data_IF_578022552714
#
_entry.id   IF_578022552714
#
_cell.length_a   1.000
_cell.length_b   1.000
_cell.length_c   1.000
_cell.angle_alpha   90.00
_cell.angle_beta   90.00
_cell.angle_gamma   90.00
#
_symmetry.space_group_name_H-M   'P 1'
#
loop_
_entity.id
_entity.type
_entity.pdbx_description
1 polymer ?
#
# COMPACT_ATOMS: atom_id res chain seq x y z
N UNK A 1 23.81 -0.54 -6.05
CA UNK A 1 23.69 0.82 -7.76
C UNK A 1 22.17 0.58 -7.64
N UNK A 2 21.30 0.99 -7.51
CA UNK A 2 19.42 1.16 -8.03
C UNK A 2 19.84 2.07 -9.29
N UNK A 3 19.46 1.29 -10.58
CA UNK A 3 19.45 2.42 -11.36
C UNK A 3 17.70 3.03 -11.62
N UNK A 4 17.70 4.46 -10.85
CA UNK A 4 16.63 5.35 -11.15
C UNK A 4 16.38 5.01 -12.66
N UNK A 5 15.05 4.38 -12.88
CA UNK A 5 14.81 4.70 -14.19
C UNK A 5 13.93 6.40 -14.43
N UNK A 6 15.07 7.07 -15.29
CA UNK A 6 14.53 8.97 -15.18
C UNK A 6 13.52 8.52 -16.19
N UNK A 7 12.04 8.92 -16.00
CA UNK A 7 11.42 8.68 -17.54
C UNK A 7 11.49 10.33 -17.85
N UNK A 8 11.84 10.11 -18.93
CA UNK A 8 12.12 11.20 -20.16
C UNK A 8 10.84 11.92 -20.88
N UNK A 9 10.45 12.71 -19.79
CA UNK A 9 8.61 13.27 -20.41
C UNK A 9 9.34 14.48 -21.75
N UNK A 10 9.13 13.36 -22.94
CA UNK A 10 9.37 14.35 -24.38
C UNK A 10 8.00 15.35 -24.05
N UNK A 11 8.29 16.34 -23.70
CA UNK A 11 7.30 17.41 -24.40
C UNK A 11 7.41 17.79 -25.10
N UNK A 12 6.66 17.28 -26.52
CA UNK A 12 6.82 17.71 -27.86
C UNK A 12 5.28 18.65 -27.95
N UNK A 13 6.04 20.11 -27.84
CA UNK A 13 5.03 21.06 -27.58
C UNK A 13 4.82 21.18 -29.19
N UNK A 14 3.51 21.15 -29.32
CA UNK A 14 3.14 21.87 -30.59
C UNK A 14 3.28 23.45 -30.53
N UNK A 15 3.75 23.43 -31.87
CA UNK A 15 3.78 24.92 -32.40
C UNK A 15 2.47 25.58 -32.03
N UNK A 16 2.14 26.58 -31.49
CA UNK A 16 0.98 27.14 -31.65
C UNK A 16 0.98 28.20 -32.46
N UNK A 17 0.34 27.76 -34.10
CA UNK A 17 -0.26 29.22 -34.97
C UNK A 17 -1.24 29.47 -34.41
N UNK A 18 -1.67 30.82 -34.34
CA UNK A 18 -2.24 31.50 -33.87
C UNK A 18 -3.93 31.34 -34.91
N UNK A 19 -4.77 30.78 -34.94
CA UNK A 19 -5.65 30.48 -35.68
C UNK A 19 -6.04 31.58 -35.73
N UNK A 20 -6.17 31.88 -37.56
CA UNK A 20 -6.37 33.54 -38.24
C UNK A 20 -7.77 33.29 -38.49
N UNK A 21 -8.63 32.56 -38.25
CA UNK A 21 -10.39 32.61 -38.24
C UNK A 21 -11.04 31.63 -37.16
N UNK A 22 -12.29 32.51 -37.05
CA UNK A 22 -13.08 31.85 -35.70
C UNK A 22 -13.50 30.52 -36.41
N UNK A 23 -13.17 29.88 -37.80
CA UNK A 23 -14.34 28.55 -38.52
C UNK A 23 -12.81 27.79 -37.73
N UNK A 24 -11.84 28.14 -37.38
CA UNK A 24 -10.59 27.07 -37.23
C UNK A 24 -10.59 26.72 -36.01
N UNK A 25 -11.76 26.68 -34.92
CA UNK A 25 -11.66 26.03 -34.06
C UNK A 25 -12.35 24.76 -33.96
N UNK A 26 -11.31 23.68 -34.08
CA UNK A 26 -11.42 21.99 -33.65
C UNK A 26 -13.35 21.86 -33.35
N UNK A 27 -13.76 21.70 -33.74
CA UNK A 27 -15.10 21.24 -32.98
C UNK A 27 -15.41 20.53 -32.44
N UNK A 28 -14.36 19.01 -32.00
CA UNK A 28 -13.97 17.70 -31.74
C UNK A 28 -12.79 17.73 -30.47
N UNK A 29 -13.39 17.74 -29.24
CA UNK A 29 -12.36 17.83 -28.09
C UNK A 29 -11.67 16.37 -28.75
N UNK A 30 -10.32 16.35 -28.24
CA UNK A 30 -9.74 15.10 -27.81
C UNK A 30 -10.03 13.86 -27.66
N UNK A 31 -10.10 12.55 -27.97
CA UNK A 31 -10.36 11.39 -27.15
C UNK A 31 -9.54 11.47 -25.91
N UNK A 32 -10.84 11.32 -24.67
CA UNK A 32 -10.52 11.33 -23.78
C UNK A 32 -9.72 9.80 -22.98
N UNK A 33 -8.05 10.62 -22.95
CA UNK A 33 -7.42 9.42 -22.68
C UNK A 33 -7.88 8.75 -21.51
N UNK A 34 -8.20 7.32 -21.02
CA UNK A 34 -8.30 6.42 -20.13
C UNK A 34 -6.68 6.21 -19.34
N UNK A 35 -6.75 7.04 -18.50
CA UNK A 35 -5.25 5.97 -17.87
C UNK A 35 -5.60 5.33 -16.86
N UNK A 36 -4.72 4.01 -17.53
CA UNK A 36 -5.33 3.02 -16.62
C UNK A 36 -4.14 2.61 -15.65
N UNK A 37 -4.97 3.35 -14.37
CA UNK A 37 -4.14 2.87 -13.18
C UNK A 37 -3.62 1.57 -12.56
N UNK A 38 -2.26 1.47 -12.77
CA UNK A 38 -1.55 0.05 -12.36
C UNK A 38 -1.31 -0.29 -11.02
N UNK A 39 -2.05 -0.96 -10.30
CA UNK A 39 -2.41 -1.20 -9.04
C UNK A 39 -0.91 -2.02 -8.62
N UNK A 40 0.17 -1.76 -8.66
CA UNK A 40 1.50 -2.28 -8.17
C UNK A 40 2.21 -2.11 -7.13
N UNK A 41 3.33 -2.80 -6.37
CA UNK A 41 3.56 -2.57 -4.86
C UNK A 41 4.03 -1.08 -4.80
N UNK A 42 4.70 0.00 -5.92
CA UNK A 42 4.98 1.00 -5.22
C UNK A 42 3.69 1.45 -5.05
N UNK A 43 2.77 1.89 -5.74
CA UNK A 43 1.35 2.38 -5.33
C UNK A 43 0.75 1.74 -3.99
N UNK A 44 0.63 0.50 -3.97
CA UNK A 44 0.84 -0.21 -2.96
C UNK A 44 1.06 0.40 -1.53
N UNK A 45 2.55 0.31 -1.03
CA UNK A 45 3.01 0.95 -0.41
C UNK A 45 2.69 2.28 -0.37
N UNK A 46 2.39 3.23 -1.54
CA UNK A 46 2.52 4.85 -1.21
C UNK A 46 0.80 5.25 -0.62
N UNK A 47 0.11 3.89 -1.06
CA UNK A 47 -1.28 4.12 -0.43
C UNK A 47 -1.89 3.65 1.00
N UNK A 48 -0.77 3.02 1.06
CA UNK A 48 -0.65 1.99 2.67
C UNK A 48 -0.18 3.28 3.66
N UNK A 49 1.21 3.97 3.04
CA UNK A 49 1.70 5.07 3.95
C UNK A 49 1.22 6.60 4.17
N UNK A 50 0.49 6.48 2.73
CA UNK A 50 -0.76 7.81 2.89
C UNK A 50 -1.37 7.39 4.30
N UNK A 51 -2.72 6.60 4.05
CA UNK A 51 -3.46 5.60 5.09
C UNK A 51 -2.78 5.97 6.30
N UNK A 52 -1.59 5.27 6.70
CA UNK A 52 -0.87 5.44 8.02
C UNK A 52 -0.51 6.29 8.95
N UNK A 53 0.05 8.14 8.01
CA UNK A 53 0.73 8.60 8.60
C UNK A 53 0.71 9.95 7.03
N UNK A 54 -0.06 9.67 6.17
CA UNK A 54 0.03 11.04 5.02
C UNK A 54 1.28 10.51 4.87
N UNK A 55 2.14 9.51 4.06
CA UNK A 55 3.79 9.37 3.70
C UNK A 55 4.70 9.82 5.24
N UNK A 56 4.16 10.07 5.87
CA UNK A 56 5.04 10.87 7.20
C UNK A 56 6.50 10.08 7.65
N UNK A 57 7.64 10.36 7.55
CA UNK A 57 8.88 9.32 8.17
C UNK A 57 9.27 9.64 9.30
N UNK A 58 8.88 10.81 9.55
CA UNK A 58 9.44 11.52 11.38
C UNK A 58 8.21 11.66 12.14
N UNK A 59 6.88 11.17 12.10
CA UNK A 59 5.83 10.74 13.05
C UNK A 59 5.68 10.16 13.96
N UNK A 60 4.92 10.08 15.18
CA UNK A 60 4.51 9.02 15.97
C UNK A 60 3.02 9.58 16.56
N UNK A 61 2.35 8.42 16.74
CA UNK A 61 0.96 8.64 16.81
C UNK A 61 0.91 8.72 18.42
N UNK A 62 -0.80 8.78 19.78
CA UNK A 62 -0.56 8.40 20.74
C UNK A 62 0.07 7.18 21.17
N UNK A 63 -0.08 6.30 20.40
CA UNK A 63 -0.01 5.25 20.97
C UNK A 63 1.53 4.56 20.50
N UNK A 64 2.42 5.54 20.30
CA UNK A 64 4.01 5.15 19.92
C UNK A 64 4.15 4.40 18.89
N UNK A 65 3.38 4.06 17.85
CA UNK A 65 3.38 3.79 16.47
C UNK A 65 4.18 5.17 15.67
N UNK A 66 5.32 4.45 14.76
CA UNK A 66 6.06 5.01 14.42
C UNK A 66 6.23 5.13 12.70
N UNK A 67 6.67 6.61 12.44
CA UNK A 67 6.57 6.66 10.95
C UNK A 67 5.84 6.69 9.85
N UNK A 68 5.93 6.43 8.31
CA UNK A 68 5.87 6.04 7.47
C UNK A 68 4.06 5.52 7.30
N UNK A 69 5.21 3.75 8.36
CA UNK A 69 3.91 2.49 8.25
C UNK A 69 3.54 2.20 9.47
N UNK A 70 3.71 3.67 10.26
CA UNK A 70 3.10 3.19 11.90
C UNK A 70 3.41 2.40 12.76
N UNK A 71 4.51 1.45 12.41
CA UNK A 71 5.23 0.65 13.06
C UNK A 71 5.09 0.46 14.49
N UNK A 72 4.85 -0.32 15.14
CA UNK A 72 5.05 -0.25 17.05
C UNK A 72 6.21 -1.29 17.09
N UNK A 73 6.92 -0.92 17.88
CA UNK A 73 8.08 -1.89 18.76
C UNK A 73 7.92 -3.36 19.16
N UNK A 74 6.50 -3.41 19.29
CA UNK A 74 6.49 -5.11 18.92
C UNK A 74 6.57 -5.81 17.89
N UNK A 75 6.43 -4.95 16.56
CA UNK A 75 6.60 -6.02 15.27
C UNK A 75 7.61 -5.72 14.66
N UNK A 76 8.86 -3.99 15.26
CA UNK A 76 10.26 -4.29 14.43
C UNK A 76 10.84 -5.44 15.18
N UNK A 77 10.23 -5.44 16.72
CA UNK A 77 11.08 -6.66 17.33
C UNK A 77 10.81 -8.19 16.64
N UNK A 78 10.19 -8.82 16.33
CA UNK A 78 9.00 -9.85 15.30
C UNK A 78 10.12 -10.02 14.40
N UNK A 79 9.95 -8.96 13.84
CA UNK A 79 10.93 -8.76 12.60
C UNK A 79 12.99 -8.63 12.89
N UNK A 80 13.07 -8.88 14.02
CA UNK A 80 14.44 -8.73 13.99
C UNK A 80 15.39 -7.40 13.76
N UNK A 81 14.45 -6.61 13.53
CA UNK A 81 15.12 -5.35 13.89
C UNK A 81 15.14 -4.18 15.07
N UNK A 82 16.64 -4.20 14.90
CA UNK A 82 16.61 -3.54 16.35
C UNK A 82 17.01 -2.07 16.46
N UNK A 83 16.44 -1.34 16.76
CA UNK A 83 16.60 -0.28 16.43
C UNK A 83 15.76 1.00 17.41
N UNK A 84 17.19 2.86 17.90
CA UNK A 84 16.31 3.40 18.46
C UNK A 84 14.71 3.77 18.26
N UNK A 85 14.25 5.00 18.62
CA UNK A 85 13.41 5.50 18.52
C UNK A 85 13.40 6.41 17.06
N UNK A 86 14.59 7.32 17.53
CA UNK A 86 14.88 8.49 17.22
C UNK A 86 16.07 7.86 15.79
N UNK A 87 16.44 6.47 15.87
CA UNK A 87 17.48 6.04 14.55
C UNK A 87 16.66 5.93 13.63
N UNK A 88 15.11 5.26 13.76
CA UNK A 88 13.61 4.43 13.03
C UNK A 88 13.16 5.94 11.99
N UNK A 89 12.84 6.51 12.84
CA UNK A 89 12.52 8.35 12.67
C UNK A 89 13.21 8.86 11.16
N UNK A 90 14.48 9.17 11.65
CA UNK A 90 15.31 9.89 10.87
C UNK A 90 15.84 8.90 9.62
N UNK A 91 15.57 7.64 9.75
CA UNK A 91 16.00 6.56 8.55
C UNK A 91 14.42 6.42 7.42
N UNK A 92 14.30 6.88 6.38
CA UNK A 92 13.46 6.32 5.19
C UNK A 92 13.48 5.00 4.62
N UNK A 93 15.08 4.66 4.54
CA UNK A 93 14.83 3.02 4.01
C UNK A 93 14.67 2.57 4.91
N UNK A 94 14.97 2.64 6.43
CA UNK A 94 15.03 1.45 7.03
C UNK A 94 13.21 1.25 7.13
N UNK A 95 12.85 2.40 7.15
CA UNK A 95 11.76 2.12 6.93
C UNK A 95 10.61 1.42 5.94
N UNK A 96 11.06 1.74 4.75
CA UNK A 96 11.01 0.76 3.67
C UNK A 96 11.36 -0.70 3.89
N UNK A 97 12.39 -0.88 4.03
CA UNK A 97 13.19 -2.33 4.29
C UNK A 97 12.12 -2.62 5.53
N UNK A 98 11.97 -2.20 6.34
CA UNK A 98 10.91 -2.74 7.46
C UNK A 98 9.63 -3.20 7.35
N UNK A 99 9.03 -2.67 6.05
CA UNK A 99 7.47 -2.61 5.06
C UNK A 99 7.94 -3.70 4.59
N UNK A 100 9.01 -3.72 3.58
CA UNK A 100 9.42 -4.89 3.19
C UNK A 100 9.45 -6.90 3.55
N UNK A 101 10.14 -6.01 5.14
CA UNK A 101 10.21 -7.61 5.98
C UNK A 101 8.85 -7.69 6.08
N UNK A 102 7.59 -6.82 6.85
CA UNK A 102 6.40 -7.23 7.27
C UNK A 102 5.94 -8.01 6.34
N UNK A 103 5.70 -7.33 5.33
CA UNK A 103 4.89 -8.22 4.02
C UNK A 103 5.60 -9.20 3.85
N UNK A 104 6.49 -9.67 3.65
CA UNK A 104 7.23 -11.31 3.29
C UNK A 104 6.82 -12.43 4.76
N UNK A 105 7.20 -11.72 5.73
CA UNK A 105 6.73 -12.17 7.15
C UNK A 105 5.47 -12.68 7.41
N UNK A 106 4.47 -11.75 6.96
CA UNK A 106 3.11 -11.76 6.80
C UNK A 106 2.64 -12.76 5.25
N UNK A 107 3.21 -12.60 4.49
CA UNK A 107 3.03 -13.52 3.32
C UNK A 107 3.19 -15.24 3.88
N UNK A 108 4.20 -15.49 4.41
CA UNK A 108 4.97 -16.65 5.20
C UNK A 108 4.01 -17.45 5.88
N UNK A 109 3.06 -16.15 6.72
CA UNK A 109 2.58 -16.65 7.98
C UNK A 109 0.77 -16.88 7.52
N UNK A 110 0.83 -16.52 6.24
CA UNK A 110 -0.77 -16.40 6.01
C UNK A 110 -0.57 -16.88 4.57
N UNK A 111 0.70 -17.35 3.93
CA UNK A 111 0.37 -18.37 2.49
C UNK A 111 -0.67 -19.42 2.41
N UNK A 112 -1.16 -20.43 3.49
CA UNK A 112 -2.43 -21.30 3.35
C UNK A 112 -3.88 -20.06 3.04
N UNK A 113 -3.69 -19.38 3.46
CA UNK A 113 -5.16 -18.57 3.60
C UNK A 113 -5.25 -17.78 2.34
N UNK A 114 -4.11 -17.36 1.61
CA UNK A 114 -3.94 -16.84 0.72
C UNK A 114 -3.81 -17.76 -0.64
N UNK A 115 -3.64 -19.23 -0.81
CA UNK A 115 -3.83 -19.97 -1.87
C UNK A 115 -5.03 -20.15 -1.24
N UNK A 116 -5.74 -20.51 -0.59
CA UNK A 116 -7.21 -20.72 -0.25
C UNK A 116 -8.53 -19.89 -0.67
N UNK A 117 -7.81 -18.65 -0.47
CA UNK A 117 -9.50 -17.86 -0.24
C UNK A 117 -9.33 -16.81 -1.28
N UNK A 118 -7.90 -16.69 -2.39
CA UNK A 118 -7.35 -15.48 -3.28
C UNK A 118 -8.75 -15.66 -4.56
N UNK A 119 -9.35 -14.45 -4.79
CA UNK A 119 -10.01 -14.76 -5.71
C UNK A 119 -11.53 -15.45 -5.07
N UNK A 120 -11.79 -15.62 -4.02
CA UNK A 120 -13.45 -15.79 -3.38
C UNK A 120 -13.90 -14.79 -2.75
N UNK A 121 -14.90 -15.04 -2.62
CA UNK A 121 -15.77 -14.23 -1.44
C UNK A 121 -15.81 -14.79 -0.11
N UNK A 122 -15.48 -13.72 0.98
CA UNK A 122 -15.46 -14.66 2.26
C UNK A 122 -15.61 -13.71 3.16
N UNK A 123 -17.30 -13.95 3.98
CA UNK A 123 -18.26 -12.66 4.49
C UNK A 123 -17.81 -11.22 3.79
N UNK A 124 -18.73 -11.48 2.57
CA UNK A 124 -19.11 -10.46 1.47
C UNK A 124 -17.80 -9.54 1.00
N UNK A 125 -16.98 -9.98 1.07
CA UNK A 125 -15.83 -9.71 0.75
C UNK A 125 -14.32 -9.99 -0.41
N UNK A 126 -14.63 -9.64 -1.63
CA UNK A 126 -13.45 -10.41 -2.39
C UNK A 126 -12.21 -10.31 -1.64
N UNK A 127 -11.62 -11.56 -1.32
CA UNK A 127 -10.37 -11.81 -1.09
C UNK A 127 -9.21 -11.41 -2.19
N UNK A 128 -8.07 -10.63 -1.76
CA UNK A 128 -7.27 -10.70 -2.59
C UNK A 128 -5.46 -10.91 -1.54
N UNK A 129 -4.67 -11.24 -2.20
CA UNK A 129 -3.04 -11.83 -1.38
C UNK A 129 -2.86 -9.90 -0.74
N UNK A 130 -2.93 -8.62 -1.33
CA UNK A 130 -2.87 -7.19 -0.91
C UNK A 130 -3.67 -6.82 0.06
N UNK A 131 -4.75 -7.56 -0.27
CA UNK A 131 -6.21 -6.95 0.87
C UNK A 131 -5.59 -7.88 2.38
N UNK A 132 -5.06 -9.19 1.91
CA UNK A 132 -4.75 -9.99 3.31
C UNK A 132 -3.39 -9.35 4.27
N UNK A 133 -2.61 -8.78 3.07
CA UNK A 133 -1.26 -8.29 3.84
C UNK A 133 -1.64 -6.99 4.22
N UNK A 134 -1.99 -6.37 3.89
CA UNK A 134 -2.82 -5.27 4.64
C UNK A 134 -3.46 -5.35 5.67
N UNK A 135 -4.55 -6.17 5.42
CA UNK A 135 -5.01 -6.44 6.92
C UNK A 135 -4.17 -6.96 7.93
N UNK A 136 -3.29 -7.44 7.89
CA UNK A 136 -1.94 -8.48 8.10
C UNK A 136 -0.94 -6.92 8.82
N UNK A 137 -0.63 -6.07 8.19
CA UNK A 137 -0.06 -5.10 8.76
C UNK A 137 -0.78 -4.09 9.79
N UNK A 138 -2.49 -4.06 9.87
CA UNK A 138 -2.49 -3.40 10.60
C UNK A 138 -3.03 -4.36 11.83
N UNK A 139 -3.61 -5.36 11.71
CA UNK A 139 -4.22 -6.45 12.70
C UNK A 139 -2.99 -7.49 13.25
N UNK A 140 -1.89 -8.08 12.21
CA UNK A 140 -1.37 -9.21 12.78
C UNK A 140 -1.63 -10.45 12.01
N UNK A 141 -1.19 -10.90 11.85
CA UNK A 141 -1.55 -12.56 10.84
C UNK A 141 -2.08 -13.16 12.17
N UNK A 142 -2.49 -13.27 13.12
CA UNK A 142 -3.21 -13.91 13.37
C UNK A 142 -4.53 -13.72 13.91
N UNK A 143 -4.95 -12.17 14.13
CA UNK A 143 -6.29 -11.36 13.59
C UNK A 143 -7.08 -11.79 12.16
N UNK A 144 -6.32 -11.70 11.10
CA UNK A 144 -6.84 -12.32 9.72
C UNK A 144 -7.17 -14.20 9.80
N UNK A 145 -6.26 -14.60 10.76
CA UNK A 145 -6.71 -15.87 10.94
C UNK A 145 -7.78 -16.46 11.28
N UNK A 146 -8.07 -15.42 12.73
CA UNK A 146 -9.61 -15.18 13.21
C UNK A 146 -10.74 -15.25 12.24
N UNK A 147 -10.43 -14.05 11.50
CA UNK A 147 -11.36 -13.94 10.70
C UNK A 147 -11.71 -14.89 9.85
N UNK A 148 -10.67 -15.24 9.27
CA UNK A 148 -11.34 -16.33 8.11
C UNK A 148 -12.15 -17.59 8.89
N UNK A 149 -11.52 -18.05 10.16
CA UNK A 149 -11.79 -19.32 10.62
C UNK A 149 -13.23 -19.14 11.41
N UNK A 150 -13.26 -17.82 12.03
CA UNK A 150 -14.45 -17.62 12.61
C UNK A 150 -15.47 -16.36 12.35
N UNK A 151 -14.93 -15.81 11.65
CA UNK A 151 -15.86 -13.94 11.04
C UNK A 151 -15.37 -13.13 11.90
N UNK A 152 -14.16 -13.53 12.81
CA UNK A 152 -14.07 -12.40 13.47
C UNK A 152 -13.35 -11.01 13.29
N UNK A 153 -14.06 -9.75 13.52
CA UNK A 153 -12.97 -8.45 13.21
C UNK A 153 -12.28 -8.01 14.73
N UNK A 154 -11.75 -7.17 13.79
CA UNK A 154 -10.46 -6.70 14.69
C UNK A 154 -10.73 -5.34 14.70
N UNK A 155 -10.33 -4.50 15.44
CA UNK A 155 -10.11 -3.04 15.76
C UNK A 155 -9.30 -2.63 16.23
N UNK A 156 -8.40 -1.41 16.16
CA UNK A 156 -7.68 -1.25 16.36
C UNK A 156 -7.83 0.17 17.57
N UNK A 157 -7.15 0.44 18.05
CA UNK A 157 -7.40 1.41 18.70
C UNK A 157 -7.90 2.84 18.73
N UNK A 158 -8.06 2.90 17.55
CA UNK A 158 -8.61 4.21 16.71
C UNK A 158 -10.27 3.43 15.83
N UNK A 159 -10.43 2.24 16.51
CA UNK A 159 -11.50 1.98 15.62
C UNK A 159 -11.46 1.51 14.54
N UNK A 160 -10.75 1.71 14.06
CA UNK A 160 -9.89 1.02 12.39
C UNK A 160 -10.41 -0.45 12.24
N UNK A 161 -10.91 -1.29 10.86
CA UNK A 161 -11.58 -2.29 11.32
C UNK A 161 -10.54 -2.78 10.28
N UNK A 162 -10.27 -3.92 10.68
CA UNK A 162 -9.40 -4.98 9.31
C UNK A 162 -10.28 -5.12 8.17
N UNK A 163 -11.34 -4.99 8.20
CA UNK A 163 -12.53 -5.58 7.12
C UNK A 163 -12.22 -4.66 5.96
N UNK A 164 -11.41 -3.22 6.53
CA UNK A 164 -11.41 -1.74 5.77
C UNK A 164 -10.00 -2.05 4.89
N UNK A 165 -9.05 -2.55 5.66
CA UNK A 165 -8.00 -2.99 4.89
C UNK A 165 -8.26 -4.02 3.88
N UNK A 166 -9.01 -4.79 3.96
CA UNK A 166 -8.97 -6.01 3.07
C UNK A 166 -9.69 -5.54 1.93
N UNK A 167 -10.68 -4.48 1.84
CA UNK A 167 -11.37 -4.09 0.84
C UNK A 167 -10.37 -2.95 0.33
N UNK A 168 -9.82 -2.10 0.58
CA UNK A 168 -9.08 -0.86 0.45
C UNK A 168 -8.04 -1.51 -0.44
N UNK A 169 -7.35 -1.86 -0.08
CA UNK A 169 -5.78 -2.71 -0.66
C UNK A 169 -6.45 -3.93 -1.36
N UNK A 170 -7.27 -3.72 -1.93
CA UNK A 170 -7.78 -4.99 -2.74
C UNK A 170 -7.52 -5.05 -3.96
N UNK A 171 -6.92 -5.72 -4.91
CA UNK A 171 -6.05 -5.52 -6.05
C UNK A 171 -4.78 -5.37 -6.76
N UNK A 172 -3.92 -5.10 -6.08
CA UNK A 172 -2.58 -4.73 -6.16
C UNK A 172 -1.46 -6.27 -6.37
N UNK A 173 -0.76 -5.55 -7.42
CA UNK A 173 0.23 -6.98 -7.72
C UNK A 173 1.21 -6.60 -7.05
N UNK A 174 1.37 -7.38 -5.90
CA UNK A 174 2.76 -7.46 -4.62
C UNK A 174 3.97 -7.95 -5.10
N UNK A 175 3.83 -8.85 -6.14
CA UNK A 175 5.00 -9.68 -6.28
C UNK A 175 6.15 -9.96 -5.10
N UNK A 176 5.81 -10.36 -4.23
CA UNK A 176 6.49 -10.58 -2.66
C UNK A 176 6.90 -11.95 -3.14
N UNK A 177 7.82 -11.88 -2.97
CA UNK A 177 8.67 -13.45 -2.73
C UNK A 177 8.78 -13.79 -1.30
N UNK A 178 8.81 -15.22 -1.37
CA UNK A 178 9.06 -16.07 0.05
C UNK A 178 9.80 -17.21 -0.16
#
# INVERSE_FOLDING_TARGET
>A
MRNFLTILMVFISPSMVAPTSINDIPTKLPPKVEVKIIKNMDLFLNDLGHRESGNRYDVVNQFGYMGKYQFGKSTLRTLKIKVTKEAFLNSPDLQEYAMEQNLIYNKKKLLKYIKLYEGETVHGILITESGILAAAHLAGPGSVRKFFRRGSEFKDGFGTSMTSYLKEFSGYDLKVDI
#
